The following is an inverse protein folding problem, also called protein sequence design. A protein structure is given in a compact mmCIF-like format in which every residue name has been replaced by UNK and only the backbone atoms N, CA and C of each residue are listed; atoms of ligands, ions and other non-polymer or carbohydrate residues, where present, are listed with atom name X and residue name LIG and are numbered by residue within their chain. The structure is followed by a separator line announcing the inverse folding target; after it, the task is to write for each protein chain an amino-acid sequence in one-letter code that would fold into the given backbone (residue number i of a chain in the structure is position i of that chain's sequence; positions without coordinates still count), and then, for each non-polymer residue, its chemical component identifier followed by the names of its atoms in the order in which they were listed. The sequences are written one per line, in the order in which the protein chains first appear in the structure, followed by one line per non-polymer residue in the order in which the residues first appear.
data_IF_418900424418
#
_entry.id   IF_418900424418
#
_cell.length_a   1.000
_cell.length_b   1.000
_cell.length_c   1.000
_cell.angle_alpha   90.00
_cell.angle_beta   90.00
_cell.angle_gamma   90.00
#
_symmetry.space_group_name_H-M   'P 1'
#
loop_
_entity.id
_entity.type
_entity.pdbx_description
1 polymer ?
#
# COMPACT_ATOMS: atom_id res chain seq x y z
N UNK A 1 -21.37 5.90 8.33
CA UNK A 1 -21.45 5.23 7.33
C UNK A 1 -20.43 6.00 6.45
N UNK A 2 -19.54 5.18 5.38
CA UNK A 2 -18.14 5.92 4.88
C UNK A 2 -18.91 6.42 3.60
N UNK A 3 -18.40 7.72 3.30
CA UNK A 3 -18.92 8.09 1.88
C UNK A 3 -18.95 7.74 0.76
N UNK A 4 -19.10 8.09 -0.44
CA UNK A 4 -18.75 7.69 -1.85
C UNK A 4 -17.64 7.96 -2.17
N UNK A 5 -16.97 8.72 -1.89
CA UNK A 5 -15.56 9.03 -2.42
C UNK A 5 -14.60 8.23 -1.17
N UNK A 6 -14.93 8.09 0.08
CA UNK A 6 -13.90 6.81 0.48
C UNK A 6 -14.56 5.40 -0.34
N UNK A 7 -14.92 4.89 -0.43
CA UNK A 7 -15.71 3.44 -0.93
C UNK A 7 -14.75 3.65 -2.18
N UNK A 8 -14.62 4.52 -3.10
CA UNK A 8 -14.28 4.46 -4.02
C UNK A 8 -12.91 4.88 -3.78
N UNK A 9 -12.56 5.49 -3.10
CA UNK A 9 -10.80 5.51 -2.91
C UNK A 9 -10.46 4.27 -2.09
N UNK A 10 -11.17 2.96 -1.61
CA UNK A 10 -10.45 2.02 -1.01
C UNK A 10 -10.83 0.84 -2.11
N UNK A 11 -11.20 0.97 -3.06
CA UNK A 11 -11.73 -0.09 -3.99
C UNK A 11 -10.42 0.53 -5.10
N UNK A 12 -10.09 1.74 -5.38
CA UNK A 12 -9.03 1.65 -5.92
C UNK A 12 -7.59 1.44 -5.38
N UNK A 13 -7.89 1.95 -4.18
CA UNK A 13 -6.41 1.21 -3.39
C UNK A 13 -6.29 -0.27 -3.11
N UNK A 14 -7.52 -0.95 -3.25
CA UNK A 14 -7.31 -2.35 -3.36
C UNK A 14 -7.09 -2.79 -4.28
N UNK A 15 -7.19 -2.29 -5.83
CA UNK A 15 -6.64 -2.39 -7.37
C UNK A 15 -5.16 -2.54 -6.72
N UNK A 16 -4.48 -1.32 -6.44
CA UNK A 16 -3.40 -1.20 -6.35
C UNK A 16 -2.54 -2.18 -5.52
N UNK A 17 -3.04 -2.86 -4.31
CA UNK A 17 -2.67 -3.51 -3.24
C UNK A 17 -2.51 -5.27 -4.69
N UNK A 18 -4.04 -5.47 -4.70
CA UNK A 18 -4.09 -6.56 -5.81
C UNK A 18 -2.75 -6.48 -7.09
N UNK A 19 -2.15 -5.27 -7.35
CA UNK A 19 -1.16 -5.40 -8.22
C UNK A 19 -0.09 -5.59 -8.02
N UNK A 20 0.40 -5.29 -6.56
CA UNK A 20 1.69 -4.75 -5.71
C UNK A 20 1.58 -6.67 -5.38
N UNK A 21 0.13 -7.23 -5.05
CA UNK A 21 0.66 -8.37 -4.90
C UNK A 21 0.28 -9.63 -5.97
N UNK A 22 0.76 -9.09 -7.03
CA UNK A 22 0.96 -10.20 -8.39
C UNK A 22 2.68 -9.62 -9.15
N UNK A 23 2.66 -8.44 -8.44
CA UNK A 23 4.27 -7.88 -9.35
C UNK A 23 5.27 -8.33 -8.22
N UNK A 24 6.40 -8.88 -9.18
CA UNK A 24 7.91 -9.42 -8.47
C UNK A 24 7.81 -9.97 -7.30
N UNK A 25 7.99 -9.54 -6.02
CA UNK A 25 7.97 -10.22 -4.63
C UNK A 25 7.14 -10.59 -4.28
N UNK A 26 5.33 -9.92 -4.74
CA UNK A 26 3.91 -10.61 -4.29
C UNK A 26 4.08 -9.78 -2.93
N UNK A 27 4.52 -8.71 -2.77
CA UNK A 27 3.78 -8.12 -1.49
C UNK A 27 2.86 -8.10 -1.27
N UNK A 28 1.81 -7.75 0.18
CA UNK A 28 0.50 -8.35 0.39
C UNK A 28 -0.03 -9.80 -0.26
N UNK A 29 0.34 -10.76 -0.48
CA UNK A 29 0.32 -11.87 -1.10
C UNK A 29 0.81 -13.07 -0.19
N UNK A 30 -0.14 -14.29 0.49
CA UNK A 30 0.32 -14.90 1.20
C UNK A 30 -0.25 -16.29 0.54
N UNK A 31 0.97 -16.93 -0.15
CA UNK A 31 0.57 -18.40 -0.98
C UNK A 31 -0.10 -19.29 -0.41
N UNK A 32 0.60 -19.60 0.90
CA UNK A 32 0.13 -20.77 1.76
C UNK A 32 -1.57 -20.83 1.98
N UNK A 33 -2.22 -19.25 2.37
CA UNK A 33 -3.39 -19.59 2.06
C UNK A 33 -4.15 -18.75 0.94
N UNK A 34 -3.55 -18.81 -0.34
CA UNK A 34 -4.27 -17.75 -1.23
C UNK A 34 -4.57 -16.70 -1.19
N UNK A 35 -4.19 -15.34 -0.39
CA UNK A 35 -4.81 -14.43 0.05
C UNK A 35 -3.91 -13.39 -0.33
N UNK A 36 -5.05 -12.51 -0.58
CA UNK A 36 -4.34 -11.05 -0.82
C UNK A 36 -4.95 -9.86 0.42
N UNK A 37 -4.12 -9.20 0.80
CA UNK A 37 -4.28 -8.42 1.23
C UNK A 37 -5.72 -7.08 0.73
N UNK A 38 -6.29 -6.49 1.72
CA UNK A 38 -7.48 -5.95 1.35
C UNK A 38 -7.94 -4.63 2.17
N UNK A 39 -8.77 -3.69 2.55
CA UNK A 39 -9.41 -2.61 3.07
C UNK A 39 -10.48 -2.75 2.68
N UNK A 40 -11.25 -2.93 4.11
CA UNK A 40 -12.98 -3.30 4.12
C UNK A 40 -13.63 -2.22 4.94
N UNK A 41 -14.62 -1.63 4.68
CA UNK A 41 -15.39 -0.77 6.14
C UNK A 41 -15.97 -1.80 6.29
N UNK A 42 -16.01 -1.46 7.87
CA UNK A 42 -17.20 -2.36 8.46
C UNK A 42 -18.24 -1.10 8.67
N UNK A 43 -18.10 -0.22 10.56
CA UNK A 43 -18.15 0.70 10.95
C UNK A 43 -17.00 2.06 10.75
N UNK A 44 -15.94 1.28 10.73
CA UNK A 44 -14.82 1.93 10.67
C UNK A 44 -13.86 1.36 9.22
N UNK A 45 -13.06 1.78 8.87
CA UNK A 45 -12.24 0.86 7.98
C UNK A 45 -10.92 -0.39 9.21
N UNK A 46 -10.83 -1.31 7.79
CA UNK A 46 -9.83 -1.70 8.69
C UNK A 46 -9.34 -2.21 7.23
N UNK A 47 -7.42 -2.81 7.34
CA UNK A 47 -6.91 -3.71 7.06
C UNK A 47 -6.89 -5.06 7.36
N UNK A 48 -6.90 -6.25 6.05
CA UNK A 48 -7.11 -7.79 6.31
C UNK A 48 -5.89 -7.96 5.65
N UNK A 49 -5.31 -8.14 6.75
CA UNK A 49 -4.22 -8.65 6.19
C UNK A 49 -3.70 -10.30 5.81
N UNK A 50 -3.08 -10.99 4.97
CA UNK A 50 -3.41 -11.65 3.92
C UNK A 50 -2.54 -13.41 4.73
N UNK A 51 -1.67 -12.87 5.83
CA UNK A 51 -1.34 -14.33 6.18
C UNK A 51 -2.21 -14.35 7.33
N UNK A 52 -2.56 -13.37 8.21
CA UNK A 52 -3.22 -13.71 9.44
C UNK A 52 -5.04 -13.73 8.60
N UNK A 53 -5.21 -12.88 7.92
CA UNK A 53 -7.11 -12.63 7.75
C UNK A 53 -7.26 -12.24 8.68
N UNK A 54 -7.09 -11.88 9.68
CA UNK A 54 -7.54 -10.70 10.80
C UNK A 54 -7.51 -9.16 10.28
N UNK A 55 -9.05 -8.46 11.19
CA UNK A 55 -9.07 -7.02 10.84
C UNK A 55 -8.24 -6.36 11.27
N UNK A 56 -7.33 -5.95 10.94
CA UNK A 56 -6.25 -4.76 11.68
C UNK A 56 -6.88 -3.59 11.64
N UNK A 57 -6.90 -2.56 12.79
CA UNK A 57 -7.27 -1.56 12.74
C UNK A 57 -6.34 -0.33 12.57
N UNK A 58 -6.01 0.24 11.30
CA UNK A 58 -5.25 0.92 10.91
C UNK A 58 -5.32 2.16 11.01
N UNK A 59 -5.36 2.70 12.33
CA UNK A 59 -4.98 3.62 13.34
C UNK A 59 -4.36 3.99 14.38
N UNK A 60 -3.77 2.60 15.08
CA UNK A 60 -2.89 2.54 16.22
C UNK A 60 -1.40 3.13 15.89
N UNK A 61 -1.53 4.00 16.77
CA UNK A 61 0.53 4.02 16.63
C UNK A 61 1.55 3.40 17.87
N UNK A 62 2.12 2.22 17.50
CA UNK A 62 3.13 1.17 18.10
C UNK A 62 3.65 0.46 17.31
N UNK A 63 4.81 -0.40 18.13
CA UNK A 63 5.87 -1.10 17.04
C UNK A 63 5.11 -2.21 16.78
N UNK A 64 4.05 -2.62 17.63
CA UNK A 64 3.38 -3.82 17.17
C UNK A 64 2.25 -3.81 17.18
N UNK A 65 1.30 -4.05 16.20
CA UNK A 65 0.46 -3.90 15.77
C UNK A 65 -0.67 -5.53 15.71
N UNK A 66 -1.64 -6.10 16.78
CA UNK A 66 -2.00 -7.10 16.71
C UNK A 66 -2.51 -7.87 15.08
N UNK A 67 -2.50 -8.68 14.69
CA UNK A 67 -3.38 -9.08 13.56
C UNK A 67 -2.27 -8.95 12.22
N UNK A 68 -1.40 -8.30 12.64
CA UNK A 68 -0.15 -7.34 10.63
C UNK A 68 0.78 -8.48 11.28
N UNK A 69 1.30 -8.61 10.00
CA UNK A 69 1.79 -9.77 9.90
C UNK A 69 3.21 -9.45 9.29
N UNK A 70 3.23 -8.03 8.31
CA UNK A 70 4.50 -7.14 8.03
C UNK A 70 5.04 -6.56 8.87
N UNK A 71 6.70 -6.00 8.31
CA UNK A 71 7.45 -4.85 9.44
C UNK A 71 6.94 -3.87 9.04
N UNK A 72 7.56 -2.50 9.97
CA UNK A 72 6.98 -1.21 9.72
C UNK A 72 6.93 -0.39 8.71
N UNK A 73 7.95 -0.96 7.39
CA UNK A 73 8.06 -0.21 6.20
C UNK A 73 6.63 -0.25 5.81
N UNK A 74 6.24 -1.92 5.88
CA UNK A 74 4.30 -2.06 5.33
C UNK A 74 3.64 -1.48 6.09
N UNK A 75 3.82 -1.66 7.34
CA UNK A 75 2.88 -0.38 8.24
C UNK A 75 2.58 0.76 7.88
N UNK A 76 3.24 1.82 7.61
CA UNK A 76 3.95 2.59 7.18
C UNK A 76 2.95 3.10 5.94
N UNK A 77 2.95 2.25 5.02
CA UNK A 77 2.64 2.22 3.55
C UNK A 77 1.14 1.95 4.05
N UNK A 78 0.33 1.10 4.47
CA UNK A 78 -0.81 0.88 4.88
C UNK A 78 -1.53 1.90 5.41
N UNK A 79 -0.70 2.44 6.60
CA UNK A 79 -1.26 4.11 6.90
C UNK A 79 -1.59 4.69 6.27
N UNK A 80 -0.59 5.35 5.08
CA UNK A 80 -0.79 6.13 3.91
C UNK A 80 -1.80 5.83 3.46
N UNK A 81 -2.11 4.61 2.95
CA UNK A 81 -3.24 4.00 1.94
C UNK A 81 -4.38 4.72 3.34
N UNK A 82 -4.32 4.44 4.27
CA UNK A 82 -5.72 4.87 5.33
C UNK A 82 -5.92 6.12 5.11
N UNK A 83 -4.93 6.97 5.15
CA UNK A 83 -4.98 8.30 5.24
C UNK A 83 -5.69 8.93 3.72
N UNK A 84 -4.95 8.52 2.83
CA UNK A 84 -5.84 8.69 1.79
C UNK A 84 -6.95 7.77 1.51
N UNK A 85 -7.63 6.74 1.71
CA UNK A 85 -9.10 6.37 1.71
C UNK A 85 -9.85 7.43 2.09
N UNK A 86 -9.65 8.26 3.59
CA UNK A 86 -10.52 8.62 4.98
C UNK A 86 -10.05 10.06 4.13
N UNK A 87 -9.25 10.44 3.88
CA UNK A 87 -9.44 12.31 3.57
C UNK A 87 -9.04 12.48 2.28
N UNK A 88 -8.55 11.71 1.23
CA UNK A 88 -7.99 11.69 0.08
C UNK A 88 -6.52 12.91 -0.24
N UNK A 89 -5.84 13.13 1.05
CA UNK A 89 -4.90 13.94 0.63
C UNK A 89 -4.06 12.68 0.06
N UNK A 90 -3.18 13.31 -0.63
CA UNK A 90 -1.72 12.16 -1.25
C UNK A 90 -0.93 11.32 -0.16
N UNK A 91 -1.07 10.53 -1.04
CA UNK A 91 0.25 9.44 0.08
C UNK A 91 1.74 9.04 -0.39
N UNK A 92 2.06 8.07 0.15
CA UNK A 92 3.70 7.82 -0.10
C UNK A 92 3.34 6.23 -0.53
N UNK A 93 4.43 5.88 -1.55
CA UNK A 93 4.76 4.97 -2.24
C UNK A 93 6.29 4.85 -0.95
N UNK A 94 5.99 4.73 0.19
CA UNK A 94 7.64 4.97 0.72
C UNK A 94 8.56 3.93 0.27
N UNK A 95 9.51 4.46 0.20
CA UNK A 95 10.76 3.79 0.10
C UNK A 95 11.60 3.74 -1.01
N UNK A 96 12.65 3.91 -1.72
CA UNK A 96 13.78 3.64 -3.09
C UNK A 96 13.02 2.60 -3.46
N UNK A 97 12.78 2.61 -4.50
CA UNK A 97 12.87 1.19 -5.39
C UNK A 97 13.38 -0.29 -5.24
N UNK A 98 14.42 0.03 -4.85
CA UNK A 98 15.38 -0.96 -4.08
C UNK A 98 14.98 -1.94 -3.03
N UNK A 99 14.04 -1.18 -2.14
CA UNK A 99 13.70 -1.57 -0.76
C UNK A 99 12.92 -3.15 -0.75
N UNK A 100 11.91 -2.92 -1.75
CA UNK A 100 10.91 -3.72 -1.96
C UNK A 100 11.72 -5.23 -2.72
N UNK A 101 12.82 -4.99 -3.45
CA UNK A 101 13.59 -5.85 -4.71
C UNK A 101 12.74 -6.12 -5.56
N UNK A 102 11.71 -4.84 -6.02
CA UNK A 102 11.07 -5.15 -7.19
C UNK A 102 12.27 -4.48 -8.23
N UNK A 103 11.30 -5.11 -9.22
CA UNK A 103 12.20 -4.96 -10.94
C UNK A 103 11.41 -3.32 -11.30
N UNK A 104 12.85 -2.99 -11.84
CA UNK A 104 12.24 -1.36 -12.26
C UNK A 104 10.61 -1.39 -13.26
N UNK A 105 10.18 -2.38 -14.19
CA UNK A 105 9.57 -2.45 -14.48
C UNK A 105 8.12 -2.61 -13.63
N UNK A 106 8.54 -3.68 -12.49
CA UNK A 106 7.00 -3.36 -11.93
C UNK A 106 6.59 -2.41 -10.63
N UNK A 107 7.84 -1.31 -10.59
CA UNK A 107 8.04 -0.50 -9.70
C UNK A 107 7.15 0.83 -11.11
N UNK A 108 7.76 0.56 -12.03
CA UNK A 108 7.25 1.44 -12.98
C UNK A 108 5.61 1.38 -12.99
N UNK A 109 5.25 -0.08 -12.82
CA UNK A 109 3.78 -0.37 -13.53
C UNK A 109 3.30 0.09 -12.54
N UNK A 110 3.58 0.07 -10.59
CA UNK A 110 2.55 0.76 -9.66
C UNK A 110 2.66 1.83 -9.26
N UNK A 111 3.50 2.40 -9.62
CA UNK A 111 3.61 3.87 -9.74
C UNK A 111 2.33 4.75 -10.83
N UNK A 112 2.41 4.12 -11.75
CA UNK A 112 1.66 4.71 -13.20
C UNK A 112 -0.35 4.72 -12.28
N UNK A 113 -0.28 3.18 -11.63
CA UNK A 113 -1.46 2.67 -11.11
C UNK A 113 -1.81 3.23 -9.95
N UNK A 114 -0.41 4.19 -9.10
CA UNK A 114 -0.85 5.03 -7.90
C UNK A 114 -1.10 6.31 -8.11
N UNK A 115 -0.40 6.74 -9.44
CA UNK A 115 -0.58 7.97 -9.88
C UNK A 115 -1.97 8.04 -10.40
N UNK A 116 -2.60 7.21 -11.52
CA UNK A 116 -4.30 7.01 -12.27
C UNK A 116 -4.99 6.98 -10.55
N UNK A 117 -4.95 6.62 -9.88
CA UNK A 117 -5.54 6.32 -8.73
C UNK A 117 -6.02 7.98 -7.70
N UNK A 118 -4.93 8.32 -7.92
CA UNK A 118 -4.61 9.77 -7.80
C UNK A 118 -3.88 9.45 -6.01
N UNK A 119 -3.76 8.68 -5.98
CA UNK A 119 -3.29 8.24 -4.64
C UNK A 119 -1.47 8.69 -4.78
N UNK A 120 -1.06 9.04 -5.41
CA UNK A 120 0.44 9.73 -5.96
C UNK A 120 0.33 11.00 -6.99
N UNK A 121 0.94 11.59 -6.82
CA UNK A 121 0.87 13.01 -7.66
C UNK A 121 1.89 13.18 -9.13
N UNK A 122 2.69 12.25 -8.29
CA UNK A 122 4.21 11.78 -9.56
C UNK A 122 5.21 10.89 -9.35
N UNK A 123 5.25 9.86 -10.35
CA UNK A 123 5.80 9.05 -10.70
C UNK A 123 7.53 9.32 -10.59
N UNK A 124 8.07 10.65 -11.18
CA UNK A 124 9.41 10.04 -11.30
C UNK A 124 9.99 10.72 -9.53
N UNK A 125 10.52 9.01 -9.00
CA UNK A 125 11.38 9.66 -8.06
C UNK A 125 12.83 7.85 -8.61
N UNK A 126 13.63 8.19 -8.12
CA UNK A 126 14.51 7.83 -8.09
C UNK A 126 14.49 6.14 -7.89
N UNK A 127 15.12 5.31 -8.47
CA UNK A 127 14.82 3.81 -8.59
C UNK A 127 16.24 3.18 -7.64
N UNK A 128 17.29 3.89 -7.00
CA UNK A 128 18.06 3.24 -6.32
C UNK A 128 18.64 4.30 -5.43
N UNK A 129 19.26 3.94 -4.57
CA UNK A 129 19.92 4.84 -3.84
C UNK A 129 21.09 5.84 -4.44
N UNK A 130 21.66 5.30 -5.14
CA UNK A 130 22.41 6.17 -6.36
C UNK A 130 21.93 6.78 -7.66
N UNK A 131 20.83 6.48 -7.91
CA UNK A 131 20.05 7.63 -8.69
C UNK A 131 19.19 8.68 -7.74
N UNK A 132 19.40 8.52 -6.80
CA UNK A 132 18.36 9.59 -5.82
C UNK A 132 19.97 10.58 -5.41
N UNK A 133 20.90 10.23 -4.80
CA UNK A 133 22.15 10.46 -4.83
C UNK A 133 22.43 11.76 -6.46
N UNK A 134 22.35 11.63 -7.25
CA UNK A 134 22.37 11.99 -8.56
C UNK A 134 21.49 12.96 -8.76
N UNK A 135 20.26 13.01 -8.55
CA UNK A 135 19.41 13.77 -8.56
C UNK A 135 19.05 14.98 -7.57
N UNK A 136 20.11 14.78 -6.42
CA UNK A 136 19.81 16.20 -5.80
C UNK A 136 21.02 17.23 -6.25
#
# INVERSE_FOLDING_TARGET
MASKEQIKRMNDINELIKLIASTDRRTFYCKSKDRVASFRFKTKLFFIDDYTGEYVYPYERGRRVEGFSHGDNMWQLVNSMREFIITGRYGALRDYKEIWAYSREGCEKIRQKAKEIGFISKTDYPYSFREWEEAK
#
